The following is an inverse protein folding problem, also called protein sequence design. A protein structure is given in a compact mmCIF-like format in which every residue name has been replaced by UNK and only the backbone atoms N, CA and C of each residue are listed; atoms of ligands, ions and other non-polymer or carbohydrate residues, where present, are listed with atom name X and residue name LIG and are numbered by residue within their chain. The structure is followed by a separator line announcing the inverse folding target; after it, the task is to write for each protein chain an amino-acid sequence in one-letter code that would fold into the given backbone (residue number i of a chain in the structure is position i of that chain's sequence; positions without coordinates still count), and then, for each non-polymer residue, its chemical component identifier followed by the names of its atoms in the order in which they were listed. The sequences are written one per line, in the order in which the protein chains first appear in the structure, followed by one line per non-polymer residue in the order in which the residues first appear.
data_IF_175032354785
#
_entry.id   IF_175032354785
#
_cell.length_a   1.000
_cell.length_b   1.000
_cell.length_c   1.000
_cell.angle_alpha   90.00
_cell.angle_beta   90.00
_cell.angle_gamma   90.00
#
_symmetry.space_group_name_H-M   'P 1'
#
loop_
_entity.id
_entity.type
_entity.pdbx_description
1 polymer ?
#
# COMPACT_ATOMS: atom_id res chain seq x y z
N UNK A 1 16.64 -8.44 -16.05
CA UNK A 1 16.94 -6.64 -15.39
C UNK A 1 16.46 -6.94 -14.33
N UNK A 2 17.69 -6.79 -12.68
CA UNK A 2 17.64 -7.39 -11.03
C UNK A 2 16.77 -6.14 -10.83
N UNK A 3 15.54 -6.44 -10.53
CA UNK A 3 14.40 -5.56 -9.25
C UNK A 3 14.57 -6.04 -8.17
N UNK A 4 15.37 -6.08 -7.51
CA UNK A 4 16.29 -6.41 -6.33
C UNK A 4 17.41 -5.86 -5.77
N UNK A 5 18.17 -6.63 -4.50
CA UNK A 5 19.38 -6.12 -3.76
C UNK A 5 19.59 -7.35 -2.71
N UNK A 6 20.89 -7.83 -3.09
CA UNK A 6 21.26 -8.67 -2.16
C UNK A 6 22.29 -8.00 -0.81
N UNK A 7 21.57 -8.95 0.44
CA UNK A 7 22.06 -8.38 1.37
C UNK A 7 23.05 -9.99 2.61
N UNK A 8 24.25 -9.74 2.49
CA UNK A 8 24.99 -10.77 3.46
C UNK A 8 25.18 -10.39 4.80
N UNK A 9 25.24 -11.82 5.61
CA UNK A 9 24.91 -11.73 6.96
C UNK A 9 26.06 -12.68 7.62
N UNK A 10 26.62 -12.36 8.51
CA UNK A 10 27.74 -13.36 9.20
C UNK A 10 26.92 -14.00 9.70
N UNK A 11 25.69 -13.92 10.55
CA UNK A 11 24.94 -14.85 11.33
C UNK A 11 23.53 -14.91 10.86
N UNK A 12 23.27 -16.20 10.57
CA UNK A 12 21.67 -16.42 10.09
C UNK A 12 20.75 -15.50 11.10
N UNK A 13 21.13 -15.82 12.29
CA UNK A 13 20.22 -14.54 12.94
C UNK A 13 19.89 -13.50 12.71
N UNK A 14 21.15 -12.77 12.29
CA UNK A 14 20.45 -11.17 11.69
C UNK A 14 19.94 -11.44 10.40
N UNK A 15 20.28 -12.20 9.79
CA UNK A 15 19.28 -12.17 8.14
C UNK A 15 17.78 -12.73 8.50
N UNK A 16 17.46 -13.60 9.64
CA UNK A 16 15.79 -13.69 9.40
C UNK A 16 15.41 -12.01 10.13
N UNK A 17 16.07 -11.90 11.11
CA UNK A 17 15.47 -10.55 11.77
C UNK A 17 15.34 -9.05 10.62
N UNK A 18 16.12 -9.31 9.62
CA UNK A 18 16.22 -8.16 8.52
C UNK A 18 14.96 -8.58 7.97
N UNK A 19 14.70 -9.49 7.48
CA UNK A 19 13.24 -9.78 6.75
C UNK A 19 12.44 -9.78 7.08
N UNK A 20 12.26 -9.18 8.73
CA UNK A 20 10.96 -9.32 9.52
C UNK A 20 10.07 -7.82 8.79
N UNK A 21 8.75 -7.82 9.73
CA UNK A 21 7.73 -7.10 9.56
C UNK A 21 7.59 -5.90 9.31
N UNK A 22 8.43 -5.28 8.13
CA UNK A 22 8.32 -4.10 7.94
C UNK A 22 7.23 -3.65 6.56
N UNK A 23 7.23 -4.39 5.54
CA UNK A 23 6.38 -5.15 4.66
C UNK A 23 5.58 -6.31 4.52
N UNK A 24 4.11 -5.94 3.67
CA UNK A 24 3.96 -7.56 3.37
C UNK A 24 4.98 -8.10 2.02
N UNK A 25 5.65 -9.35 2.97
CA UNK A 25 6.39 -10.16 2.69
C UNK A 25 6.22 -11.54 2.54
N UNK A 26 6.06 -12.37 1.50
CA UNK A 26 7.13 -13.65 1.06
C UNK A 26 7.97 -13.89 0.97
N UNK A 27 8.22 -14.55 1.53
CA UNK A 27 9.84 -15.27 2.18
C UNK A 27 9.68 -16.25 1.73
N UNK A 28 10.83 -16.97 1.28
CA UNK A 28 11.48 -18.80 1.14
C UNK A 28 12.81 -18.84 1.34
N UNK A 29 13.15 -19.56 2.46
CA UNK A 29 14.03 -20.27 2.83
C UNK A 29 14.77 -21.46 2.31
N UNK A 30 16.08 -21.04 1.95
CA UNK A 30 16.87 -22.49 1.60
C UNK A 30 18.22 -22.45 2.09
N UNK A 31 18.78 -23.87 2.05
CA UNK A 31 19.98 -24.10 2.83
C UNK A 31 20.80 -25.02 2.12
N UNK A 32 22.31 -24.39 2.04
CA UNK A 32 23.13 -25.75 1.06
C UNK A 32 23.91 -25.80 2.58
N UNK A 33 24.46 -27.41 2.58
CA UNK A 33 25.58 -27.74 3.37
C UNK A 33 26.98 -27.64 2.63
N UNK A 34 27.55 -26.94 3.07
CA UNK A 34 29.11 -26.63 2.80
C UNK A 34 30.03 -27.44 3.25
N UNK A 35 30.12 -27.88 4.23
CA UNK A 35 30.64 -28.97 5.11
C UNK A 35 29.94 -29.58 6.05
N UNK A 36 30.66 -30.45 6.30
CA UNK A 36 30.39 -31.32 7.51
C UNK A 36 31.74 -32.25 8.36
N UNK A 37 32.33 -31.93 9.49
CA UNK A 37 32.80 -32.56 10.34
C UNK A 37 32.42 -33.64 10.82
N UNK A 38 33.16 -34.70 10.35
CA UNK A 38 32.33 -35.91 11.27
C UNK A 38 32.84 -36.48 12.64
N UNK A 39 33.80 -36.04 13.17
CA UNK A 39 34.83 -36.11 14.40
C UNK A 39 33.95 -35.40 15.32
N UNK A 40 33.57 -34.26 15.37
CA UNK A 40 32.87 -33.23 15.70
C UNK A 40 31.23 -33.06 15.56
N UNK A 41 30.98 -34.22 14.86
CA UNK A 41 29.43 -33.77 13.88
C UNK A 41 28.96 -32.46 14.04
N UNK A 42 30.16 -31.54 13.15
CA UNK A 42 29.59 -30.26 13.30
C UNK A 42 29.32 -29.72 11.61
N UNK A 43 27.86 -29.34 11.16
CA UNK A 43 27.72 -29.05 10.08
C UNK A 43 27.75 -27.28 9.44
N UNK A 44 28.30 -27.36 8.44
CA UNK A 44 28.52 -26.23 8.09
C UNK A 44 27.21 -25.89 6.92
N UNK A 45 26.26 -24.57 7.34
CA UNK A 45 25.38 -24.23 6.37
C UNK A 45 25.66 -23.48 5.95
N UNK A 46 25.27 -22.89 4.15
CA UNK A 46 24.86 -21.67 4.03
C UNK A 46 23.50 -21.52 3.71
N UNK A 47 22.83 -20.24 4.73
CA UNK A 47 21.33 -20.10 4.34
C UNK A 47 21.26 -19.24 3.18
N UNK A 48 19.87 -18.82 2.70
CA UNK A 48 19.34 -18.13 1.74
C UNK A 48 17.85 -18.03 1.68
N UNK A 49 17.63 -16.83 2.09
CA UNK A 49 16.79 -16.21 2.43
C UNK A 49 15.90 -15.56 0.93
N UNK A 50 15.03 -15.87 0.46
CA UNK A 50 14.82 -15.07 -0.86
C UNK A 50 13.26 -14.51 -0.90
N UNK A 51 13.37 -13.14 -0.24
CA UNK A 51 12.13 -12.48 -0.11
C UNK A 51 11.83 -11.13 -1.19
N UNK A 52 10.01 -11.59 -0.94
CA UNK A 52 9.36 -10.70 -2.20
C UNK A 52 8.66 -9.84 -1.55
N UNK A 53 8.51 -8.44 -1.91
CA UNK A 53 7.87 -7.47 -1.41
C UNK A 53 6.38 -7.26 -1.98
N UNK A 54 5.44 -6.88 -1.16
CA UNK A 54 4.32 -6.51 -2.25
C UNK A 54 4.24 -5.53 -3.15
N UNK A 55 3.92 -5.23 -4.51
CA UNK A 55 3.85 -4.34 -5.61
C UNK A 55 3.29 -3.37 -5.08
N UNK A 56 2.04 -3.27 -3.92
CA UNK A 56 1.08 -2.21 -3.53
C UNK A 56 2.23 -1.40 -2.64
N UNK A 57 1.89 -0.16 -3.31
CA UNK A 57 2.38 1.35 -2.83
C UNK A 57 1.62 1.81 -2.05
N UNK A 58 1.74 3.05 -1.11
CA UNK A 58 1.07 3.97 -0.16
C UNK A 58 0.40 4.70 -2.21
N UNK A 59 -0.85 5.31 -1.75
CA UNK A 59 -1.33 5.89 -2.60
C UNK A 59 -1.54 5.63 -4.36
N UNK A 60 -1.37 4.13 -4.00
CA UNK A 60 -1.78 3.54 -5.28
C UNK A 60 -3.25 3.48 -5.61
N UNK A 61 -3.89 3.67 -6.85
CA UNK A 61 -5.56 3.43 -6.79
C UNK A 61 -5.45 2.11 -7.28
N UNK A 62 -6.42 0.91 -7.05
CA UNK A 62 -6.20 -0.71 -6.61
C UNK A 62 -8.02 -0.40 -7.57
N UNK A 63 -8.22 -1.35 -8.53
CA UNK A 63 -9.01 -1.82 -8.92
C UNK A 63 -9.41 -3.85 -8.56
N UNK A 64 -10.57 -3.86 -7.62
CA UNK A 64 -10.36 -4.88 -7.01
C UNK A 64 -11.41 -6.04 -7.59
N UNK A 65 -10.94 -7.57 -7.63
CA UNK A 65 -12.56 -8.20 -8.56
C UNK A 65 -13.24 -8.55 -7.15
N UNK A 66 -14.54 -8.25 -8.25
CA UNK A 66 -15.46 -8.39 -7.34
C UNK A 66 -15.58 -9.70 -5.75
N UNK A 67 -14.72 -10.90 -6.14
CA UNK A 67 -14.54 -12.01 -5.58
C UNK A 67 -13.79 -11.24 -3.80
N UNK A 68 -12.67 -10.74 -4.25
CA UNK A 68 -11.73 -10.21 -3.19
C UNK A 68 -13.15 -8.57 -2.74
N UNK A 69 -13.55 -7.78 -3.27
CA UNK A 69 -14.27 -6.81 -2.81
C UNK A 69 -15.09 -7.28 -1.87
N UNK A 70 -16.12 -8.66 -2.14
CA UNK A 70 -16.81 -9.10 -1.08
C UNK A 70 -15.87 -9.73 0.18
N UNK A 71 -15.01 -10.31 -0.25
CA UNK A 71 -14.36 -10.95 0.60
C UNK A 71 -13.34 -9.63 1.68
N UNK A 72 -13.32 -8.49 1.52
CA UNK A 72 -12.86 -7.32 1.98
C UNK A 72 -13.73 -6.31 2.74
N UNK A 73 -15.27 -7.40 2.86
CA UNK A 73 -16.13 -6.33 3.61
C UNK A 73 -17.05 -5.40 2.86
N UNK A 74 -17.11 -6.20 1.49
CA UNK A 74 -18.23 -5.25 0.61
C UNK A 74 -17.67 -4.20 0.36
N UNK A 75 -16.61 -3.86 0.06
CA UNK A 75 -15.66 -2.59 -0.44
C UNK A 75 -16.26 -2.08 -2.05
N UNK A 76 -16.19 -1.11 -1.99
CA UNK A 76 -16.29 -0.95 -4.26
C UNK A 76 -15.16 -1.19 -4.97
N UNK A 77 -15.52 -1.77 -5.78
CA UNK A 77 -14.46 -2.19 -7.32
C UNK A 77 -13.08 -1.12 -7.02
N UNK A 78 -13.50 0.13 -6.64
CA UNK A 78 -12.02 1.05 -6.70
C UNK A 78 -11.83 1.32 -5.52
N UNK A 79 -10.59 1.37 -5.27
CA UNK A 79 -10.17 1.67 -3.64
C UNK A 79 -8.74 2.36 -3.40
N UNK A 80 -8.44 2.94 -2.79
CA UNK A 80 -7.14 3.29 -2.19
C UNK A 80 -6.01 3.22 -1.37
N UNK A 81 -4.63 2.93 -1.72
CA UNK A 81 -4.09 2.40 -0.68
C UNK A 81 -3.79 3.22 0.12
N UNK A 82 -4.32 3.24 2.00
CA UNK A 82 -3.84 4.92 2.45
C UNK A 82 -2.60 4.31 3.29
N UNK A 83 -1.98 2.60 3.23
CA UNK A 83 -0.94 2.98 4.54
C UNK A 83 -0.64 1.40 3.84
N UNK A 84 1.31 1.30 3.77
CA UNK A 84 1.54 -0.07 4.33
C UNK A 84 2.57 -0.06 4.73
N UNK A 85 2.55 -0.81 5.26
CA UNK A 85 3.67 -1.42 7.01
C UNK A 85 3.33 -3.36 6.61
N UNK A 86 3.68 -4.06 7.64
CA UNK A 86 2.94 -5.11 8.10
C UNK A 86 1.93 -5.40 7.38
N UNK A 87 0.87 -4.24 7.36
CA UNK A 87 -0.23 -4.72 6.88
C UNK A 87 -0.68 -3.78 5.34
N UNK A 88 -1.45 -4.13 4.53
CA UNK A 88 -1.82 -2.85 3.62
C UNK A 88 -3.34 -2.33 4.30
N UNK A 89 -3.81 -1.24 4.45
CA UNK A 89 -5.05 -0.41 4.63
C UNK A 89 -5.49 -0.05 3.26
N UNK A 90 -6.41 -0.05 2.95
CA UNK A 90 -7.42 0.14 1.83
C UNK A 90 -8.60 0.95 2.26
N UNK A 91 -8.96 2.32 1.32
CA UNK A 91 -9.98 2.65 1.37
C UNK A 91 -10.88 3.25 0.35
N UNK A 92 -11.73 3.04 0.23
CA UNK A 92 -12.98 2.95 -0.73
C UNK A 92 -13.44 4.20 -0.45
N UNK A 93 -13.14 5.05 -1.43
CA UNK A 93 -12.54 6.72 -1.29
C UNK A 93 -14.32 7.34 -1.21
N UNK A 94 -15.25 6.65 -1.93
CA UNK A 94 -16.86 6.98 -1.93
C UNK A 94 -17.51 6.83 -0.63
N UNK A 95 -17.02 5.53 -0.43
CA UNK A 95 -18.27 4.75 1.34
C UNK A 95 -17.27 5.43 2.33
N UNK A 96 -16.38 5.86 2.22
CA UNK A 96 -15.13 5.86 3.71
C UNK A 96 -14.72 4.45 3.92
N UNK A 97 -15.55 3.37 3.49
CA UNK A 97 -14.88 1.42 3.47
C UNK A 97 -13.88 2.01 3.99
N UNK A 98 -12.62 0.97 5.39
CA UNK A 98 -11.95 0.63 5.18
C UNK A 98 -11.51 -0.59 5.33
N UNK A 99 -10.68 -1.18 5.05
CA UNK A 99 -9.82 -2.62 4.98
C UNK A 99 -8.90 -2.45 5.63
N UNK A 100 -8.15 -3.31 6.10
CA UNK A 100 -7.16 -3.43 6.94
C UNK A 100 -6.41 -5.17 6.71
N UNK A 101 -5.57 -5.25 5.92
CA UNK A 101 -5.15 -6.76 5.06
C UNK A 101 -3.93 -7.13 5.48
N UNK A 102 -3.79 -7.94 6.45
CA UNK A 102 -2.15 -8.64 6.98
C UNK A 102 -1.54 -9.24 5.26
N UNK A 103 -0.25 -9.57 5.54
CA UNK A 103 0.29 -10.09 4.45
C UNK A 103 0.07 -11.10 4.15
N UNK A 104 -0.70 -12.56 4.89
CA UNK A 104 -1.12 -13.44 4.97
C UNK A 104 -2.28 -13.79 3.60
N UNK A 105 -3.14 -12.48 4.81
CA UNK A 105 -4.25 -12.07 3.54
C UNK A 105 -4.03 -11.68 1.90
N UNK A 106 -3.55 -10.77 1.82
CA UNK A 106 -3.01 -10.44 0.27
C UNK A 106 -2.04 -11.38 0.06
N UNK A 107 -1.33 -11.99 0.34
CA UNK A 107 -0.87 -13.39 -0.58
C UNK A 107 -1.37 -14.90 -0.94
N UNK A 108 -2.77 -14.89 -0.35
CA UNK A 108 -3.93 -15.81 -0.25
C UNK A 108 -4.56 -15.36 -1.60
N UNK A 109 -4.67 -13.89 -1.97
CA UNK A 109 -5.76 -13.03 -3.08
C UNK A 109 -4.70 -11.87 -3.17
N UNK A 110 -3.82 -11.64 -4.11
CA UNK A 110 -2.86 -11.12 -4.19
C UNK A 110 -3.56 -10.11 -4.95
N UNK A 111 -3.44 -8.75 -5.45
CA UNK A 111 -3.85 -7.57 -6.58
C UNK A 111 -2.79 -6.94 -6.30
N UNK A 112 -3.15 -6.11 -7.89
CA UNK A 112 -2.16 -5.10 -8.44
C UNK A 112 -2.84 -4.20 -8.57
N UNK A 113 -1.78 -2.69 -8.61
CA UNK A 113 -2.52 -1.26 -9.11
C UNK A 113 -2.87 -1.32 -10.00
N UNK A 114 -3.71 -0.74 -10.16
CA UNK A 114 -4.26 -0.14 -11.72
C UNK A 114 -3.79 1.34 -12.25
N UNK A 115 -3.19 2.06 -11.02
CA UNK A 115 -2.61 3.40 -11.55
C UNK A 115 -1.94 3.47 -10.16
N UNK A 116 -0.31 3.60 -10.17
CA UNK A 116 0.58 4.23 -9.27
C UNK A 116 0.61 5.50 -8.88
N UNK A 117 1.34 5.51 -7.47
CA UNK A 117 1.40 7.03 -6.93
C UNK A 117 2.21 8.02 -8.06
N UNK A 118 3.09 7.47 -8.40
CA UNK A 118 3.96 8.13 -10.16
C UNK A 118 2.97 8.83 -10.80
N UNK A 119 2.00 8.29 -11.22
CA UNK A 119 1.10 9.29 -12.20
C UNK A 119 0.39 10.15 -11.70
N UNK A 120 0.25 10.61 -10.14
CA UNK A 120 -0.43 11.55 -9.67
C UNK A 120 -0.32 12.90 -10.56
N UNK A 121 -1.43 13.70 -10.37
CA UNK A 121 -1.39 15.11 -11.39
C UNK A 121 -1.56 15.74 -10.27
N UNK A 122 -1.26 17.34 -10.13
CA UNK A 122 -1.65 18.49 -9.17
C UNK A 122 -3.20 18.67 -9.89
N UNK A 123 -3.68 19.02 -8.81
CA UNK A 123 -5.23 19.96 -9.18
C UNK A 123 -5.29 21.01 -8.06
N UNK A 124 -6.02 21.89 -8.54
CA UNK A 124 -6.68 23.49 -8.12
C UNK A 124 -7.76 22.76 -7.27
N UNK A 125 -8.31 23.42 -6.16
CA UNK A 125 -9.66 23.46 -5.35
C UNK A 125 -9.66 24.20 -5.50
N UNK A 126 -11.27 24.88 -5.80
CA UNK A 126 -11.97 25.95 -6.15
C UNK A 126 -13.11 25.80 -4.77
N UNK A 127 -13.55 25.11 -4.10
CA UNK A 127 -14.65 24.88 -3.50
C UNK A 127 -14.62 23.27 -2.79
N UNK A 128 -15.38 23.23 -1.56
CA UNK A 128 -15.31 21.70 -1.12
C UNK A 128 -16.83 21.73 -0.48
N UNK A 129 -17.31 21.02 -0.47
CA UNK A 129 -18.72 21.07 0.23
C UNK A 129 -18.62 19.89 1.17
N UNK A 130 -18.83 19.93 1.96
CA UNK A 130 -19.13 18.46 2.87
C UNK A 130 -20.04 18.14 2.96
N UNK A 131 -20.67 16.66 2.52
CA UNK A 131 -21.57 15.54 2.23
C UNK A 131 -21.90 14.75 3.78
N UNK A 132 -21.10 14.73 4.14
CA UNK A 132 -20.75 13.56 5.58
C UNK A 132 -20.68 14.43 6.88
N UNK A 133 -20.78 14.07 7.84
CA UNK A 133 -20.31 13.77 8.91
C UNK A 133 -18.31 13.69 8.71
N UNK A 134 -17.47 13.86 9.63
CA UNK A 134 -16.26 13.39 10.03
C UNK A 134 -16.20 11.91 10.60
N UNK A 135 -15.26 11.28 10.05
CA UNK A 135 -15.08 9.68 10.23
C UNK A 135 -13.62 9.61 10.21
N UNK A 136 -12.97 9.19 11.98
CA UNK A 136 -11.79 8.56 12.21
C UNK A 136 -11.48 7.23 11.78
N UNK A 137 -10.65 7.35 11.02
CA UNK A 137 -10.08 5.77 10.15
C UNK A 137 -8.31 5.87 10.14
N UNK A 138 -8.00 4.94 10.97
CA UNK A 138 -6.61 4.36 11.46
C UNK A 138 -5.42 6.09 11.94
N UNK A 139 -6.20 6.92 12.32
CA UNK A 139 -5.87 7.73 13.17
C UNK A 139 -6.11 9.01 12.33
N UNK A 140 -6.44 8.70 10.83
CA UNK A 140 -6.39 10.22 10.18
C UNK A 140 -8.73 10.58 10.25
N UNK A 141 -8.24 12.11 10.40
CA UNK A 141 -9.70 12.48 9.68
C UNK A 141 -10.41 12.38 8.36
N UNK A 142 -11.21 11.93 8.09
CA UNK A 142 -12.13 11.73 6.70
C UNK A 142 -13.11 12.32 6.64
N UNK A 143 -13.39 13.25 5.67
CA UNK A 143 -15.14 13.02 5.13
C UNK A 143 -15.70 13.30 3.66
N UNK A 144 -16.86 12.70 3.51
CA UNK A 144 -17.41 13.25 2.35
C UNK A 144 -17.40 14.07 2.04
N UNK A 145 -16.85 14.99 0.80
CA UNK A 145 -16.90 15.91 -0.49
C UNK A 145 -17.21 16.34 -1.15
N UNK A 146 -17.91 17.02 -1.93
CA UNK A 146 -18.03 17.36 -2.89
C UNK A 146 -16.67 18.35 -3.60
N UNK A 147 -15.67 18.28 -4.15
CA UNK A 147 -14.99 19.27 -4.57
C UNK A 147 -14.95 19.42 -6.08
N UNK A 148 -14.81 20.90 -6.17
CA UNK A 148 -14.80 21.22 -7.61
C UNK A 148 -12.95 22.23 -8.00
N UNK A 149 -12.81 20.67 -8.53
CA UNK A 149 -11.15 21.12 -9.46
C UNK A 149 -10.97 21.45 -10.72
N UNK A 150 -9.70 21.56 -10.98
CA UNK A 150 -9.36 22.38 -11.97
C UNK A 150 -7.87 21.30 -12.23
N UNK A 151 -7.51 21.05 -13.21
CA UNK A 151 -6.08 20.23 -13.47
C UNK A 151 -4.73 21.40 -13.16
N UNK A 152 -4.25 21.45 -12.90
CA UNK A 152 -3.13 22.65 -12.59
C UNK A 152 -2.31 23.42 -14.42
N UNK A 153 -2.04 22.34 -14.98
CA UNK A 153 -2.16 22.70 -16.34
C UNK A 153 -2.99 23.12 -17.56
N UNK A 154 -4.47 22.81 -16.95
CA UNK A 154 -5.36 23.35 -17.70
C UNK A 154 -5.63 25.13 -17.30
N UNK A 155 -5.53 25.15 -16.21
CA UNK A 155 -5.96 26.49 -15.87
C UNK A 155 -5.12 27.93 -16.32
N UNK A 156 -6.67 28.59 -16.36
CA UNK A 156 -6.29 30.07 -17.54
C UNK A 156 -6.38 29.66 -18.70
N UNK A 157 -6.66 27.93 -19.60
CA UNK A 157 -6.71 28.15 -20.67
C UNK A 157 -8.23 27.16 -21.03
N UNK A 158 -8.59 26.71 -20.26
CA UNK A 158 -9.69 25.87 -20.50
C UNK A 158 -10.47 26.23 -19.53
N UNK A 159 -11.94 26.52 -19.09
CA UNK A 159 -12.74 26.40 -17.79
C UNK A 159 -13.73 25.57 -17.70
N UNK A 160 -12.83 24.18 -17.49
CA UNK A 160 -13.16 22.56 -17.12
C UNK A 160 -12.94 22.49 -15.54
N UNK A 161 -14.16 22.51 -15.00
CA UNK A 161 -14.23 22.17 -13.90
C UNK A 161 -14.61 20.60 -13.71
N UNK A 162 -14.19 20.26 -12.94
CA UNK A 162 -15.05 18.65 -12.22
C UNK A 162 -15.06 18.57 -10.93
N UNK A 163 -16.38 18.19 -10.22
CA UNK A 163 -16.77 17.65 -9.54
C UNK A 163 -16.52 16.56 -8.92
N UNK A 164 -15.85 16.12 -8.27
CA UNK A 164 -15.90 15.18 -7.51
C UNK A 164 -16.10 14.28 -6.22
N UNK A 165 -17.19 13.36 -6.03
CA UNK A 165 -17.02 12.82 -4.73
C UNK A 165 -15.85 12.29 -4.02
N UNK A 166 -15.02 13.13 -3.13
CA UNK A 166 -13.87 12.64 -2.47
C UNK A 166 -13.73 12.78 -1.34
N UNK A 167 -13.12 11.63 -0.82
CA UNK A 167 -12.76 11.79 0.77
C UNK A 167 -11.78 13.11 0.91
N UNK A 168 -12.24 14.53 1.73
CA UNK A 168 -11.34 15.48 2.61
C UNK A 168 -10.37 14.41 4.04
N UNK A 169 -9.52 14.25 3.71
CA UNK A 169 -8.46 14.24 5.03
C UNK A 169 -8.08 15.51 5.27
N UNK A 170 -8.44 15.91 6.78
CA UNK A 170 -8.54 17.25 7.11
C UNK A 170 -7.14 17.27 7.15
N UNK A 171 -6.81 18.18 6.20
CA UNK A 171 -5.28 19.23 6.22
C UNK A 171 -5.98 20.84 5.92
N UNK A 172 -6.86 21.07 6.68
CA UNK A 172 -7.07 22.62 6.59
C UNK A 172 -6.26 23.24 7.48
N UNK A 173 -4.94 23.33 7.47
CA UNK A 173 -4.09 24.40 8.18
C UNK A 173 -4.33 25.87 7.23
N UNK A 174 -4.97 26.53 7.94
CA UNK A 174 -5.29 27.81 7.46
C UNK A 174 -3.56 28.38 7.48
N UNK A 175 -3.33 28.85 6.62
CA UNK A 175 -2.39 30.09 6.16
C UNK A 175 -2.77 30.52 4.96
N UNK A 176 -2.91 32.13 5.14
CA UNK A 176 -3.05 32.63 4.70
C UNK A 176 -1.66 33.12 3.95
#
# INVERSE_FOLDING_TARGET
MDHGIDFFFGNRTHGVKFVGKVAPVRSRNDKQLVSHDTKSNNYNYKYTFSVEISPICREDLICLSPRVAVGLGNLGPLVICTKVRNSIALLDPFTLKHCFLDADQYLRTPFKSLLTCRQLVEYIVFDVDIVSPEVRIGGSRYALADAQVARVSGFGKNDTYHVLHKNASGAYSETW
#
